data_IF_079876869703
#
_entry.id   IF_079876869703
#
_cell.length_a   1.000
_cell.length_b   1.000
_cell.length_c   1.000
_cell.angle_alpha   90.00
_cell.angle_beta   90.00
_cell.angle_gamma   90.00
#
_symmetry.space_group_name_H-M   'P 1'
#
loop_
_entity.id
_entity.type
_entity.pdbx_description
1 polymer ?
#
# COMPACT_ATOMS: atom_id res chain seq x y z
N UNK A 1 -20.68 6.35 -7.00
CA UNK A 1 -19.74 6.26 -8.30
C UNK A 1 -19.83 8.13 -9.20
N UNK A 2 -18.77 8.57 -9.53
CA UNK A 2 -18.32 10.03 -9.86
C UNK A 2 -17.78 9.30 -11.32
N UNK A 3 -18.52 9.46 -12.35
CA UNK A 3 -18.21 9.18 -13.84
C UNK A 3 -16.71 9.94 -13.84
N UNK A 4 -15.59 9.13 -14.16
CA UNK A 4 -14.92 9.82 -14.78
C UNK A 4 -15.63 9.86 -16.25
N UNK A 5 -15.17 11.27 -17.09
CA UNK A 5 -15.74 11.73 -18.48
C UNK A 5 -14.35 10.88 -19.41
N UNK A 6 -15.23 10.35 -20.08
CA UNK A 6 -15.02 9.46 -21.45
C UNK A 6 -13.78 10.59 -21.94
N UNK A 7 -12.50 10.45 -21.74
CA UNK A 7 -11.64 10.77 -22.48
C UNK A 7 -10.71 10.10 -23.21
N UNK A 8 -10.87 9.09 -23.43
CA UNK A 8 -9.92 8.03 -23.81
C UNK A 8 -10.29 7.76 -25.67
N UNK A 9 -9.74 8.83 -25.98
CA UNK A 9 -10.07 8.63 -27.26
C UNK A 9 -8.46 9.50 -28.14
N UNK A 10 -7.43 8.88 -28.82
CA UNK A 10 -6.44 9.66 -29.22
C UNK A 10 -5.36 10.57 -29.13
N UNK A 11 -4.55 9.87 -27.61
CA UNK A 11 -3.07 10.70 -27.72
C UNK A 11 -2.01 9.57 -27.88
N UNK A 12 -1.29 10.18 -28.84
CA UNK A 12 -0.13 9.63 -29.30
C UNK A 12 0.63 9.37 -27.97
N UNK A 13 0.89 8.85 -27.44
CA UNK A 13 2.00 7.89 -26.08
C UNK A 13 3.03 8.71 -25.90
N UNK A 14 3.21 10.23 -25.65
CA UNK A 14 4.37 10.94 -25.02
C UNK A 14 4.44 10.02 -24.02
N UNK A 15 6.17 9.68 -24.53
CA UNK A 15 6.92 8.98 -23.53
C UNK A 15 7.52 10.28 -22.15
N UNK A 16 6.90 10.05 -21.09
CA UNK A 16 7.31 11.08 -19.84
C UNK A 16 8.82 11.14 -19.08
N UNK A 17 9.55 12.15 -18.72
CA UNK A 17 10.21 11.59 -17.84
C UNK A 17 9.49 11.75 -16.12
N UNK A 18 9.19 10.92 -15.45
CA UNK A 18 9.16 10.23 -14.13
C UNK A 18 10.28 11.01 -12.96
N UNK A 19 9.54 11.26 -12.15
CA UNK A 19 10.12 11.16 -10.78
C UNK A 19 9.83 10.89 -9.72
N UNK A 20 9.68 9.59 -9.24
CA UNK A 20 8.81 8.47 -7.75
C UNK A 20 10.27 8.98 -6.59
N UNK A 21 9.52 9.76 -5.74
CA UNK A 21 9.95 10.27 -4.54
C UNK A 21 9.38 9.47 -3.36
N UNK A 22 10.29 8.10 -2.82
CA UNK A 22 9.75 7.30 -2.07
C UNK A 22 10.87 6.98 -0.61
N UNK A 23 10.01 7.61 0.40
CA UNK A 23 10.88 7.09 2.09
C UNK A 23 10.88 5.89 2.26
N UNK A 24 10.07 4.93 1.65
CA UNK A 24 10.28 3.17 1.52
C UNK A 24 10.67 2.97 0.12
N UNK A 25 11.51 1.86 -0.18
CA UNK A 25 11.83 1.56 -1.35
C UNK A 25 13.24 0.33 -1.54
N UNK A 26 12.80 -0.90 -1.92
CA UNK A 26 13.54 -1.85 -1.47
C UNK A 26 15.55 -1.63 -1.55
N UNK A 27 15.63 -2.34 -0.55
CA UNK A 27 15.45 -3.78 -0.28
C UNK A 27 14.45 -3.93 1.26
N UNK A 28 13.66 -2.80 1.39
CA UNK A 28 13.04 -2.59 2.57
C UNK A 28 11.32 -3.60 1.66
N UNK A 29 10.46 -4.36 2.59
CA UNK A 29 9.72 -5.21 2.63
C UNK A 29 8.42 -4.07 2.48
N UNK A 30 8.19 -3.29 3.04
CA UNK A 30 6.75 -2.81 3.41
C UNK A 30 5.96 -2.10 2.04
N UNK A 31 4.86 -2.51 2.42
CA UNK A 31 3.46 -2.47 1.04
C UNK A 31 3.93 -1.32 -0.20
N UNK A 32 4.74 0.08 0.83
CA UNK A 32 4.35 0.93 0.04
C UNK A 32 5.76 1.20 -0.57
N UNK A 33 7.14 0.12 -0.23
CA UNK A 33 8.18 0.18 -1.04
C UNK A 33 7.96 -1.02 -2.04
N UNK A 34 7.39 -2.05 -1.68
CA UNK A 34 6.88 -3.24 -3.08
C UNK A 34 5.95 -2.38 -4.12
N UNK A 35 5.02 -1.19 -3.55
CA UNK A 35 4.04 -0.57 -4.68
C UNK A 35 4.80 0.84 -5.48
N UNK A 36 5.63 1.01 -4.72
CA UNK A 36 6.62 2.55 -5.13
C UNK A 36 7.77 1.67 -6.48
N UNK A 37 8.22 0.40 -5.90
CA UNK A 37 9.02 -0.39 -6.87
C UNK A 37 7.85 -0.59 -8.54
N UNK A 38 6.40 -1.40 -8.38
CA UNK A 38 5.79 -2.15 -9.29
C UNK A 38 5.41 -1.09 -10.25
N UNK A 39 5.39 0.71 -9.49
CA UNK A 39 5.21 1.30 -10.18
C UNK A 39 5.90 1.94 -11.25
N UNK A 40 7.52 1.82 -10.55
CA UNK A 40 8.86 2.52 -11.00
C UNK A 40 8.74 1.54 -12.99
N UNK A 41 8.86 0.22 -11.97
CA UNK A 41 9.24 -1.07 -13.34
C UNK A 41 7.88 -0.83 -14.23
N UNK A 42 6.48 -0.88 -13.45
CA UNK A 42 5.23 -0.48 -14.88
C UNK A 42 5.22 0.75 -15.85
N UNK A 43 5.49 1.36 -15.79
CA UNK A 43 6.00 3.08 -16.33
C UNK A 43 7.03 3.06 -16.81
N UNK A 44 8.63 2.19 -16.50
CA UNK A 44 9.32 1.86 -17.55
C UNK A 44 8.71 1.01 -18.31
N UNK A 45 8.10 0.24 -17.92
CA UNK A 45 8.10 -1.22 -19.61
C UNK A 45 7.28 -0.31 -20.70
N UNK A 46 5.88 0.25 -19.96
CA UNK A 46 5.13 1.13 -20.91
C UNK A 46 6.11 2.72 -21.38
N UNK A 47 7.62 2.11 -21.26
CA UNK A 47 8.44 3.26 -22.24
C UNK A 47 8.78 4.39 -21.56
N UNK A 48 8.35 4.90 -20.21
CA UNK A 48 9.11 5.90 -19.71
C UNK A 48 10.31 6.12 -19.37
N UNK A 49 10.64 7.44 -19.39
CA UNK A 49 12.15 7.46 -18.26
C UNK A 49 11.39 7.75 -16.88
N UNK A 50 12.07 6.76 -16.10
CA UNK A 50 11.59 6.32 -14.71
C UNK A 50 13.13 7.12 -14.27
N UNK A 51 12.92 8.21 -13.35
CA UNK A 51 14.06 8.25 -12.07
C UNK A 51 13.37 7.87 -10.49
N UNK A 52 14.06 7.26 -9.83
CA UNK A 52 13.84 6.99 -8.38
C UNK A 52 14.32 7.91 -7.12
N UNK A 53 14.07 8.67 -6.70
CA UNK A 53 14.39 9.35 -5.49
C UNK A 53 13.92 8.55 -4.35
N UNK A 54 15.04 8.16 -3.13
CA UNK A 54 14.92 7.16 -2.04
C UNK A 54 16.07 7.26 -1.50
N UNK A 55 15.98 6.88 0.19
CA UNK A 55 17.25 6.65 0.78
C UNK A 55 17.84 5.52 0.24
N UNK A 56 19.22 5.35 0.87
CA UNK A 56 20.46 4.66 0.28
C UNK A 56 20.34 3.06 1.76
N UNK A 57 19.57 2.32 1.17
CA UNK A 57 20.10 0.78 1.94
C UNK A 57 21.47 1.13 2.98
N UNK A 58 22.62 1.48 2.18
CA UNK A 58 23.93 1.24 2.80
C UNK A 58 24.29 2.63 3.45
N UNK A 59 23.25 3.52 3.72
CA UNK A 59 23.65 4.88 4.69
C UNK A 59 24.59 5.87 3.34
N UNK A 60 25.35 5.42 2.38
CA UNK A 60 26.17 7.05 1.67
C UNK A 60 25.08 6.63 0.67
N UNK A 61 25.12 8.45 -0.09
CA UNK A 61 24.61 8.39 -1.46
C UNK A 61 25.19 7.60 -2.21
N UNK A 62 24.28 7.26 -3.51
CA UNK A 62 24.86 6.74 -5.04
C UNK A 62 23.79 6.87 -5.69
N UNK A 63 24.32 6.40 -7.58
CA UNK A 63 23.26 6.72 -8.01
C UNK A 63 23.42 5.23 -8.58
N UNK A 64 22.58 4.53 -8.87
CA UNK A 64 22.41 3.19 -9.82
C UNK A 64 21.66 3.06 -10.96
N UNK A 65 21.54 2.31 -11.80
CA UNK A 65 21.08 1.65 -13.06
C UNK A 65 20.36 -0.02 -12.41
N UNK A 66 19.27 0.32 -11.99
CA UNK A 66 18.41 -0.77 -12.25
C UNK A 66 17.41 -1.29 -12.86
N UNK A 67 17.17 -2.13 -14.02
CA UNK A 67 16.48 -2.57 -14.57
C UNK A 67 16.04 -1.51 -15.64
N UNK A 68 16.70 -0.39 -16.00
CA UNK A 68 16.32 0.33 -16.89
C UNK A 68 16.27 1.96 -15.79
N UNK A 69 15.79 2.02 -14.67
CA UNK A 69 15.52 3.46 -13.62
C UNK A 69 16.34 3.49 -13.18
N UNK A 70 16.61 5.21 -13.19
CA UNK A 70 17.49 5.58 -12.62
C UNK A 70 17.49 5.76 -10.77
N UNK A 71 18.24 4.78 -9.82
CA UNK A 71 17.64 5.37 -8.85
C UNK A 71 19.08 6.09 -7.84
N UNK A 72 18.63 7.77 -7.68
CA UNK A 72 18.93 8.36 -6.37
C UNK A 72 18.94 7.72 -4.91
N UNK A 73 19.83 7.01 -4.72
CA UNK A 73 19.61 6.99 -2.93
C UNK A 73 20.33 8.29 -2.47
N UNK A 74 19.83 8.42 -1.50
CA UNK A 74 19.92 9.93 -0.63
C UNK A 74 20.64 9.04 0.66
N UNK A 75 21.57 10.21 1.26
CA UNK A 75 22.09 9.62 2.31
C UNK A 75 20.83 9.43 3.29
N UNK A 76 21.22 8.12 4.65
CA UNK A 76 20.31 7.49 5.16
C UNK A 76 20.97 7.00 6.57
N UNK A 77 20.25 7.15 7.44
CA UNK A 77 20.55 6.88 9.14
C UNK A 77 19.61 5.43 9.19
N UNK A 78 20.35 4.54 9.54
CA UNK A 78 19.61 3.28 10.75
C UNK A 78 19.23 3.77 11.88
N UNK A 79 17.96 3.63 12.34
CA UNK A 79 16.94 3.99 13.94
C UNK A 79 17.48 2.18 14.13
N UNK A 80 18.44 2.46 15.39
CA UNK A 80 18.47 1.07 15.88
C UNK A 80 16.86 0.51 16.72
N UNK A 81 15.96 1.11 17.02
CA UNK A 81 14.89 0.95 17.43
C UNK A 81 13.69 0.83 16.40
N UNK A 82 13.80 1.12 14.82
CA UNK A 82 13.43 1.06 13.67
C UNK A 82 13.73 -0.31 12.63
N UNK A 83 14.29 -1.30 13.35
CA UNK A 83 15.01 -2.07 12.65
C UNK A 83 14.67 -2.02 11.24
N UNK A 84 15.39 -2.00 10.32
CA UNK A 84 15.36 -2.15 8.94
C UNK A 84 14.28 -1.13 8.50
N UNK A 85 14.34 0.24 8.95
CA UNK A 85 14.08 1.24 7.83
C UNK A 85 14.89 2.04 7.96
N UNK A 86 15.51 2.77 7.14
CA UNK A 86 16.31 4.02 6.63
C UNK A 86 16.00 5.45 6.64
N UNK A 87 16.56 5.91 7.15
CA UNK A 87 15.92 7.55 6.97
C UNK A 87 16.79 8.97 6.45
N UNK A 88 16.54 8.94 5.55
CA UNK A 88 16.90 10.52 5.40
C UNK A 88 16.73 11.88 6.29
N UNK A 89 17.78 12.31 6.72
CA UNK A 89 17.53 13.46 6.84
C UNK A 89 17.31 14.87 5.93
N UNK A 90 16.25 15.59 6.29
CA UNK A 90 16.06 16.84 5.17
C UNK A 90 16.82 17.67 5.14
N UNK A 91 17.63 18.53 6.29
CA UNK A 91 19.17 19.04 5.52
C UNK A 91 19.93 18.94 4.68
N UNK A 92 20.01 17.46 5.21
CA UNK A 92 21.39 16.54 4.28
C UNK A 92 21.30 16.24 3.00
N UNK A 93 19.91 16.08 2.87
CA UNK A 93 19.53 15.73 1.04
C UNK A 93 18.83 16.94 0.19
N UNK A 94 18.06 17.85 1.19
CA UNK A 94 17.52 19.04 0.22
C UNK A 94 18.71 19.48 -0.54
N UNK A 95 19.73 19.98 -0.61
CA UNK A 95 20.49 20.48 -2.16
C UNK A 95 20.52 19.45 -3.26
N UNK A 96 20.94 18.70 -2.71
CA UNK A 96 20.92 17.00 -3.76
C UNK A 96 19.58 17.25 -4.84
N UNK A 97 18.33 17.15 -3.72
CA UNK A 97 16.88 16.73 -4.40
C UNK A 97 17.03 17.91 -5.25
N UNK A 98 16.89 19.25 -4.59
CA UNK A 98 16.93 20.35 -5.59
C UNK A 98 17.90 19.73 -6.77
N UNK A 99 18.78 19.92 -6.84
CA UNK A 99 19.68 20.12 -8.20
C UNK A 99 18.95 18.81 -8.83
N UNK A 100 18.58 17.54 -8.24
CA UNK A 100 18.33 15.94 -9.25
C UNK A 100 17.25 16.97 -9.89
N UNK A 101 16.07 17.81 -9.27
CA UNK A 101 14.50 17.71 -9.87
C UNK A 101 14.87 19.42 -10.68
N UNK A 102 16.12 19.57 -10.75
CA UNK A 102 16.37 21.17 -11.42
C UNK A 102 16.76 20.71 -13.08
N UNK A 103 17.80 19.46 -12.82
CA UNK A 103 18.63 18.97 -13.90
C UNK A 103 18.19 17.71 -14.85
N UNK A 104 17.08 17.44 -14.12
CA UNK A 104 15.98 16.48 -14.61
C UNK A 104 15.19 16.95 -15.20
N UNK A 105 14.44 18.15 -14.75
CA UNK A 105 13.39 19.14 -15.51
C UNK A 105 12.04 17.99 -15.85
N UNK A 106 11.47 17.11 -14.92
CA UNK A 106 10.78 15.90 -15.15
C UNK A 106 9.30 16.56 -15.50
N UNK A 107 8.86 15.78 -16.74
CA UNK A 107 7.46 15.89 -16.39
C UNK A 107 6.48 16.10 -15.53
N UNK A 108 6.91 15.17 -14.39
CA UNK A 108 6.11 14.85 -13.25
C UNK A 108 6.68 14.59 -11.97
N UNK A 109 6.26 15.16 -10.81
CA UNK A 109 7.25 14.46 -9.45
C UNK A 109 6.05 13.64 -8.35
N UNK A 110 6.40 12.16 -8.54
CA UNK A 110 5.58 11.65 -8.13
C UNK A 110 5.85 11.14 -6.73
N UNK A 111 5.09 11.93 -5.46
CA UNK A 111 5.35 11.62 -4.03
C UNK A 111 5.01 10.64 -3.75
N UNK A 112 5.41 9.81 -3.03
CA UNK A 112 4.68 8.12 -2.04
C UNK A 112 4.85 8.29 -0.38
N UNK A 113 5.23 9.21 0.11
CA UNK A 113 5.04 9.45 1.47
C UNK A 113 5.29 11.04 1.94
N UNK A 114 4.68 11.35 3.28
CA UNK A 114 5.31 13.09 3.24
C UNK A 114 6.41 13.09 4.31
N UNK A 115 7.42 11.71 4.32
CA UNK A 115 8.63 11.85 5.40
C UNK A 115 9.44 12.49 4.89
N UNK A 116 10.94 12.30 5.08
CA UNK A 116 11.90 13.40 4.59
C UNK A 116 12.07 13.52 3.29
N UNK A 117 12.05 12.55 2.27
CA UNK A 117 12.59 12.37 0.64
C UNK A 117 11.42 13.02 0.72
N UNK A 118 10.00 12.26 0.46
CA UNK A 118 8.71 12.89 0.07
C UNK A 118 8.82 14.55 0.56
N UNK A 119 8.81 15.19 1.66
CA UNK A 119 8.71 16.47 2.11
C UNK A 119 9.61 17.24 1.27
N UNK A 120 11.17 16.84 1.21
CA UNK A 120 12.33 17.86 0.09
C UNK A 120 11.45 17.73 -1.12
N UNK A 121 11.49 16.75 -1.70
CA UNK A 121 10.70 16.30 -3.19
C UNK A 121 9.80 17.23 -3.26
N UNK A 122 8.29 17.43 -2.63
CA UNK A 122 7.07 18.20 -2.07
C UNK A 122 7.68 19.67 -2.06
N UNK A 123 8.34 19.99 -1.48
CA UNK A 123 9.24 21.72 -1.53
C UNK A 123 9.61 22.26 -2.89
N UNK A 124 10.85 21.55 -3.25
CA UNK A 124 11.49 21.65 -4.25
C UNK A 124 10.75 21.18 -5.79
N UNK A 125 9.69 20.42 -6.01
CA UNK A 125 8.25 20.30 -7.03
C UNK A 125 7.34 21.83 -7.46
N UNK A 126 7.13 22.14 -6.07
CA UNK A 126 6.25 23.49 -6.08
C UNK A 126 7.26 24.24 -6.06
N UNK A 127 8.53 24.68 -5.49
CA UNK A 127 9.51 25.82 -5.95
C UNK A 127 9.58 26.14 -7.88
N UNK A 128 9.55 24.97 -7.98
CA UNK A 128 10.35 24.88 -9.53
C UNK A 128 9.13 24.69 -10.30
N UNK A 129 7.97 24.54 -9.97
CA UNK A 129 6.48 24.95 -10.55
C UNK A 129 6.23 23.22 -11.66
N UNK A 130 7.00 22.19 -10.67
CA UNK A 130 6.78 21.39 -11.24
C UNK A 130 6.04 20.42 -11.19
N UNK A 131 5.15 19.79 -12.27
CA UNK A 131 3.33 18.84 -11.85
C UNK A 131 4.02 18.36 -10.30
N UNK A 132 2.92 18.22 -9.48
CA UNK A 132 3.18 17.28 -8.35
C UNK A 132 2.25 16.62 -8.05
N UNK A 133 2.52 14.81 -7.94
CA UNK A 133 1.15 14.37 -7.35
C UNK A 133 2.05 13.59 -6.13
N UNK A 134 0.89 13.50 -5.18
CA UNK A 134 1.22 12.67 -3.88
C UNK A 134 0.22 11.72 -3.77
N UNK A 135 1.45 10.23 -3.21
CA UNK A 135 0.15 9.46 -2.74
C UNK A 135 0.07 8.98 -1.50
N UNK A 136 -0.81 8.66 -0.47
CA UNK A 136 -0.39 8.24 1.07
C UNK A 136 -1.12 6.82 1.31
N UNK A 137 0.27 6.06 1.68
CA UNK A 137 0.07 5.07 2.05
C UNK A 137 -0.12 4.70 3.58
N UNK A 138 0.15 6.04 4.18
CA UNK A 138 0.99 5.55 5.47
C UNK A 138 -0.21 6.67 6.45
N UNK A 139 -0.40 5.58 7.48
CA UNK A 139 -1.29 6.20 8.88
C UNK A 139 -0.47 6.37 10.14
N UNK A 140 -0.18 7.91 10.68
CA UNK A 140 0.38 7.67 12.13
C UNK A 140 0.27 6.77 13.01
N UNK A 141 -0.63 6.14 12.83
CA UNK A 141 -0.99 5.06 14.31
C UNK A 141 0.15 4.17 14.16
N UNK A 142 -0.46 3.55 12.90
CA UNK A 142 0.85 2.66 12.02
C UNK A 142 1.89 2.89 12.86
N UNK A 143 2.85 3.63 12.41
CA UNK A 143 4.17 4.77 13.03
C UNK A 143 4.37 4.64 14.20
N UNK A 144 3.28 4.92 15.36
CA UNK A 144 2.94 5.53 16.71
C UNK A 144 2.95 4.18 17.39
N UNK A 145 2.02 2.84 16.88
CA UNK A 145 1.91 1.75 17.50
C UNK A 145 3.58 1.01 17.70
N UNK A 146 4.35 1.47 17.07
CA UNK A 146 5.58 0.84 16.58
C UNK A 146 6.74 1.64 17.85
N UNK A 147 6.47 2.62 17.62
CA UNK A 147 7.31 3.66 19.09
C UNK A 147 6.74 4.02 20.24
N UNK A 148 4.97 3.36 20.22
CA UNK A 148 4.70 3.75 22.09
C UNK A 148 4.34 2.50 22.64
N UNK A 149 5.45 1.75 22.86
CA UNK A 149 5.38 0.46 23.88
C UNK A 149 5.47 1.41 25.35
N UNK A 150 4.41 1.51 25.66
CA UNK A 150 4.31 1.67 26.95
C UNK A 150 3.98 3.35 27.52
N UNK A 151 3.68 4.42 26.16
CA UNK A 151 2.79 5.69 25.82
C UNK A 151 1.68 5.37 26.76
N UNK A 152 1.07 6.69 27.46
CA UNK A 152 -0.10 6.38 28.14
C UNK A 152 -1.51 7.09 26.40
N UNK A 153 -2.30 6.51 26.48
CA UNK A 153 -3.19 6.27 24.86
C UNK A 153 -3.70 8.37 24.72
N UNK A 154 -3.26 9.19 25.54
CA UNK A 154 -3.88 10.34 25.13
C UNK A 154 -2.45 11.03 24.71
N UNK A 155 -1.72 10.58 24.85
CA UNK A 155 -0.20 11.16 24.25
C UNK A 155 0.05 10.68 22.79
N UNK A 156 -0.32 9.38 22.72
CA UNK A 156 -0.52 8.36 21.54
C UNK A 156 -1.20 9.29 20.47
N UNK A 157 -2.61 9.87 21.10
CA UNK A 157 -3.75 10.17 19.90
C UNK A 157 -2.90 11.85 19.78
N UNK A 158 -2.42 12.38 20.15
CA UNK A 158 -1.88 13.99 20.76
C UNK A 158 -1.13 13.71 19.44
N UNK A 159 0.25 12.95 19.54
CA UNK A 159 1.47 12.37 18.36
C UNK A 159 0.32 12.58 17.46
N UNK A 160 -0.12 10.96 17.54
CA UNK A 160 -1.01 11.05 15.77
C UNK A 160 -1.82 12.16 14.86
N UNK A 161 -2.47 13.21 15.78
CA UNK A 161 -3.33 14.25 15.45
C UNK A 161 -1.85 15.18 15.14
N UNK A 162 -1.05 15.57 15.63
CA UNK A 162 0.53 16.03 15.23
C UNK A 162 0.75 15.50 13.55
N UNK A 163 0.66 14.47 13.89
CA UNK A 163 1.58 13.54 12.23
C UNK A 163 0.59 13.67 11.10
N UNK A 164 -0.86 14.08 11.98
CA UNK A 164 -1.93 14.19 10.72
C UNK A 164 -1.65 15.80 9.89
N UNK A 165 -1.69 16.56 11.02
CA UNK A 165 -1.51 17.83 10.32
C UNK A 165 0.03 18.22 9.71
N UNK A 166 0.68 17.49 10.48
CA UNK A 166 2.40 17.92 9.28
C UNK A 166 2.06 16.70 8.10
N UNK A 167 1.35 15.99 7.49
CA UNK A 167 0.71 14.91 6.64
C UNK A 167 0.26 15.94 5.71
N UNK A 168 -0.73 16.67 6.73
CA UNK A 168 -1.74 17.60 5.66
C UNK A 168 -0.94 18.97 5.15
N UNK A 169 0.17 19.64 5.81
CA UNK A 169 1.06 20.64 5.23
C UNK A 169 1.86 20.02 4.63
N UNK A 170 2.31 19.14 4.45
CA UNK A 170 3.38 18.48 3.26
C UNK A 170 2.28 18.36 2.11
N UNK A 171 1.08 17.72 2.26
CA UNK A 171 0.57 17.08 0.92
C UNK A 171 -0.44 18.28 0.67
N UNK A 172 -0.55 19.34 1.04
CA UNK A 172 -1.60 20.43 0.70
C UNK A 172 -0.82 21.20 -0.57
N UNK A 173 0.22 21.28 -1.20
CA UNK A 173 1.18 21.77 -2.19
C UNK A 173 0.99 20.75 -3.36
N UNK A 174 0.84 19.58 -3.02
CA UNK A 174 0.12 19.12 -4.27
C UNK A 174 -0.94 19.31 -5.39
N UNK A 175 -0.22 19.43 -6.75
CA UNK A 175 -1.89 19.64 -7.57
C UNK A 175 -2.81 18.51 -7.44
N UNK A 176 -1.70 16.98 -7.26
CA UNK A 176 -3.46 15.77 -7.15
C UNK A 176 -2.62 14.93 -5.99
N UNK A 177 -4.03 15.03 -5.23
CA UNK A 177 -3.60 13.69 -3.85
C UNK A 177 -4.60 12.35 -4.48
N UNK A 178 -3.94 11.36 -3.80
CA UNK A 178 -4.19 9.93 -4.22
C UNK A 178 -4.30 9.24 -3.34
N UNK A 179 -5.08 8.39 -2.98
CA UNK A 179 -4.62 7.22 -1.96
C UNK A 179 -5.26 6.03 -2.56
N UNK A 180 -5.25 4.71 -1.71
CA UNK A 180 -5.29 3.34 -2.88
C UNK A 180 -6.61 3.08 -2.63
N UNK A 181 -7.44 3.30 -2.09
CA UNK A 181 -9.22 3.77 -1.54
C UNK A 181 -9.78 4.52 -1.17
N UNK A 182 -11.08 4.64 -1.21
CA UNK A 182 -12.15 5.79 -1.05
C UNK A 182 -11.77 5.91 0.32
N UNK A 183 -12.21 4.96 0.89
CA UNK A 183 -11.53 4.84 3.03
C UNK A 183 -10.50 5.94 2.72
N UNK A 184 -9.40 5.64 2.54
CA UNK A 184 -8.19 6.05 2.86
C UNK A 184 -8.59 7.28 2.37
N UNK A 185 -9.50 8.12 1.20
CA UNK A 185 -9.54 9.26 0.92
C UNK A 185 -10.33 10.20 2.07
N UNK A 186 -11.28 9.28 2.88
CA UNK A 186 -11.98 9.77 3.47
C UNK A 186 -10.98 10.08 4.63
N UNK A 187 -10.35 9.10 5.09
CA UNK A 187 -9.59 9.15 6.52
C UNK A 187 -8.35 10.44 5.85
N UNK A 188 -7.85 10.51 5.12
CA UNK A 188 -7.10 12.00 4.63
C UNK A 188 -7.93 13.57 4.83
N UNK A 189 -9.46 13.16 4.66
CA UNK A 189 -10.44 14.68 5.02
C UNK A 189 -10.51 14.79 6.20
N UNK A 190 -11.06 13.40 7.02
CA UNK A 190 -11.20 13.78 8.21
C UNK A 190 -10.01 14.20 9.00
N UNK A 191 -8.71 13.70 8.98
CA UNK A 191 -7.36 13.67 9.81
C UNK A 191 -6.60 14.94 9.74
N UNK A 192 -6.04 14.24 8.03
CA UNK A 192 -5.35 15.38 7.67
C UNK A 192 -6.02 17.00 7.06
N UNK A 193 -7.01 16.99 7.14
CA UNK A 193 -8.18 18.27 6.53
C UNK A 193 -8.12 18.85 4.83
N UNK A 194 -7.36 17.09 3.91
CA UNK A 194 -7.19 17.71 2.90
C UNK A 194 -8.24 16.85 2.17
N UNK A 195 -9.11 17.66 0.87
CA UNK A 195 -9.82 17.14 0.17
C UNK A 195 -9.79 17.09 -1.38
N UNK A 196 -10.83 16.47 -2.60
CA UNK A 196 -10.30 16.58 -3.61
C UNK A 196 -9.66 15.24 -3.94
N UNK A 197 -9.07 14.21 -2.91
CA UNK A 197 -8.00 13.56 -3.55
C UNK A 197 -8.71 12.39 -4.40
N UNK A 198 -8.39 11.94 -5.30
CA UNK A 198 -8.25 10.27 -6.53
C UNK A 198 -8.38 9.15 -5.75
N UNK A 199 -9.09 8.34 -5.73
CA UNK A 199 -8.49 6.26 -4.96
C UNK A 199 -8.42 5.98 -6.48
N UNK A 200 -7.29 5.50 -6.20
CA UNK A 200 -6.35 4.87 -7.40
C UNK A 200 -5.89 3.56 -6.43
N UNK A 201 -6.12 1.85 -7.19
CA UNK A 201 -5.48 0.87 -6.13
C UNK A 201 -4.25 0.78 -6.78
N UNK A 202 -4.05 0.42 -5.28
CA UNK A 202 -2.63 0.18 -5.72
C UNK A 202 -2.00 -1.49 -6.58
N UNK A 203 -3.34 -1.89 -7.04
CA UNK A 203 -3.21 -2.75 -7.91
C UNK A 203 -2.74 -4.52 -7.88
N UNK A 204 -2.83 -5.41 -7.96
CA UNK A 204 -1.89 -6.88 -8.18
C UNK A 204 -1.66 -7.51 -9.24
N UNK A 205 -0.82 -7.86 -10.18
CA UNK A 205 -0.69 -8.61 -11.30
C UNK A 205 -1.58 -10.17 -11.27
N UNK A 206 -3.24 -9.76 -11.52
CA UNK A 206 -3.80 -10.48 -11.60
C UNK A 206 -3.50 -11.93 -12.68
N UNK A 207 -3.03 -11.86 -13.60
CA UNK A 207 -2.94 -12.78 -14.73
C UNK A 207 -1.93 -13.60 -13.69
N UNK A 208 -1.11 -13.96 -12.95
CA UNK A 208 -0.25 -14.35 -11.95
C UNK A 208 -0.94 -15.02 -11.40
N UNK A 209 -1.34 -14.98 -10.38
CA UNK A 209 -1.81 -15.35 -9.26
C UNK A 209 -3.33 -16.68 -9.94
N UNK A 210 -3.87 -15.78 -11.05
CA UNK A 210 -4.93 -16.73 -11.60
C UNK A 210 -4.41 -17.74 -12.08
N UNK A 211 -3.17 -17.86 -13.15
CA UNK A 211 -2.73 -18.92 -13.57
C UNK A 211 -2.21 -20.01 -12.55
N UNK A 212 -1.68 -19.43 -11.15
CA UNK A 212 -1.03 -20.49 -10.54
C UNK A 212 -2.04 -21.18 -9.65
N UNK A 213 -2.88 -20.40 -9.52
CA UNK A 213 -4.30 -21.10 -9.17
C UNK A 213 -4.88 -22.36 -9.48
N UNK A 214 -5.29 -21.86 -11.23
CA UNK A 214 -5.61 -22.68 -11.73
C UNK A 214 -4.55 -24.34 -11.85
N UNK A 215 -3.32 -23.76 -12.11
CA UNK A 215 -2.08 -25.45 -11.84
C UNK A 215 -2.17 -25.72 -10.72
N UNK A 216 -2.79 -25.16 -9.37
CA UNK A 216 -2.51 -25.81 -8.05
C UNK A 216 -3.20 -26.54 -7.76
N UNK A 217 -2.53 -27.88 -6.87
CA UNK A 217 -3.02 -29.31 -6.33
C UNK A 217 -3.22 -28.79 -5.05
N UNK A 218 -4.68 -28.70 -4.85
CA UNK A 218 -4.80 -28.33 -3.59
C UNK A 218 -4.36 -29.54 -2.05
N UNK A 219 -4.71 -28.85 -1.18
CA UNK A 219 -4.18 -29.83 0.01
C UNK A 219 -5.53 -30.39 0.29
N UNK A 220 -5.78 -31.41 0.95
CA UNK A 220 -6.37 -32.76 1.63
C UNK A 220 -7.46 -32.23 2.55
N UNK A 221 -6.87 -31.20 3.33
CA UNK A 221 -7.95 -30.43 3.58
C UNK A 221 -7.49 -29.05 4.05
N UNK A 222 -9.01 -28.41 4.28
CA UNK A 222 -8.75 -26.92 3.77
C UNK A 222 -7.77 -25.89 4.59
N UNK A 223 -7.21 -24.59 3.71
CA UNK A 223 -6.39 -24.30 4.67
C UNK A 223 -6.66 -22.90 4.57
N UNK A 224 -6.42 -22.42 5.78
CA UNK A 224 -6.63 -20.97 5.96
C UNK A 224 -5.13 -20.57 5.70
N UNK A 225 -5.28 -19.37 5.71
CA UNK A 225 -3.96 -18.40 5.13
C UNK A 225 -3.99 -16.87 5.54
N UNK A 226 -3.07 -16.34 6.37
CA UNK A 226 -2.78 -15.19 6.35
C UNK A 226 -1.20 -14.94 5.93
N UNK A 227 -1.04 -13.29 5.46
CA UNK A 227 0.00 -12.82 5.08
C UNK A 227 0.03 -11.85 5.23
N UNK A 228 1.26 -11.12 6.20
CA UNK A 228 1.81 -9.75 6.56
C UNK A 228 2.55 -9.61 7.81
N UNK A 229 2.90 -8.98 7.83
CA UNK A 229 3.61 -8.21 9.21
C UNK A 229 3.23 -9.07 10.49
N UNK A 230 3.71 -9.50 11.22
CA UNK A 230 3.55 -10.10 12.61
C UNK A 230 3.64 -8.90 13.70
N UNK A 231 2.82 -8.33 13.54
CA UNK A 231 3.48 -7.12 14.77
C UNK A 231 1.70 -6.84 15.23
N UNK A 232 1.22 -5.82 16.40
CA UNK A 232 -0.17 -5.95 17.10
C UNK A 232 -1.42 -5.26 16.33
N UNK A 233 -1.34 -4.26 15.60
CA UNK A 233 -2.20 -4.54 14.70
C UNK A 233 -2.80 -5.08 14.06
N UNK A 234 -2.17 -6.46 13.46
CA UNK A 234 -2.64 -7.13 12.75
C UNK A 234 -3.55 -8.48 13.22
N UNK A 235 -3.92 -8.18 14.77
CA UNK A 235 -4.42 -9.08 15.27
C UNK A 235 -4.67 -10.57 15.08
N UNK A 236 -3.65 -11.15 14.90
CA UNK A 236 -2.99 -12.34 14.59
C UNK A 236 -3.14 -13.53 15.52
N UNK A 237 -3.60 -13.18 16.77
CA UNK A 237 -3.86 -13.56 17.67
C UNK A 237 -5.57 -13.92 18.01
N UNK A 238 -6.47 -12.87 17.20
CA UNK A 238 -7.71 -13.20 17.26
C UNK A 238 -8.10 -14.61 16.21
N UNK A 239 -7.56 -14.79 15.18
CA UNK A 239 -7.26 -15.60 14.41
C UNK A 239 -7.13 -16.75 14.71
N UNK A 240 -5.63 -17.46 15.67
CA UNK A 240 -5.66 -17.86 16.32
C UNK A 240 -6.63 -18.52 17.27
N UNK A 241 -7.26 -17.86 17.87
CA UNK A 241 -8.10 -17.86 18.64
C UNK A 241 -9.55 -18.47 18.07
N UNK A 242 -10.12 -17.41 17.19
CA UNK A 242 -10.61 -18.14 16.48
C UNK A 242 -10.84 -19.49 16.14
N UNK A 243 -9.67 -19.81 15.75
CA UNK A 243 -9.57 -21.54 15.12
C UNK A 243 -9.59 -22.54 16.45
N UNK A 244 -9.05 -22.40 17.57
CA UNK A 244 -9.41 -22.69 18.91
C UNK A 244 -10.56 -22.91 19.22
N UNK A 245 -11.77 -22.00 18.79
CA UNK A 245 -13.47 -22.25 19.00
C UNK A 245 -13.63 -23.25 18.33
N UNK A 246 -13.35 -23.74 17.50
CA UNK A 246 -13.80 -24.11 15.92
C UNK A 246 -13.93 -25.91 16.83
N UNK A 247 -15.42 -26.34 16.06
CA UNK A 247 -15.83 -27.73 16.20
C UNK A 247 -14.56 -28.44 16.56
N UNK A 248 -14.41 -29.37 17.12
CA UNK A 248 -13.29 -30.47 16.85
C UNK A 248 -13.16 -31.09 15.78
N UNK A 249 -14.58 -31.36 14.93
CA UNK A 249 -14.41 -32.48 13.77
C UNK A 249 -14.54 -31.65 12.89
N UNK A 250 -13.95 -30.29 12.73
CA UNK A 250 -13.72 -29.42 11.58
C UNK A 250 -11.96 -29.13 11.17
N UNK A 251 -11.87 -29.69 10.25
CA UNK A 251 -11.21 -29.96 9.96
C UNK A 251 -10.08 -28.31 8.81
N UNK A 252 -9.15 -27.76 9.54
CA UNK A 252 -8.62 -26.36 9.10
C UNK A 252 -7.47 -26.36 9.50
N UNK A 253 -6.24 -26.16 8.62
CA UNK A 253 -5.29 -25.92 8.70
C UNK A 253 -4.88 -24.37 8.54
N UNK A 254 -4.14 -23.72 9.52
CA UNK A 254 -3.74 -22.23 9.38
C UNK A 254 -2.46 -22.16 8.89
N UNK A 255 -1.96 -21.46 7.62
CA UNK A 255 -1.12 -21.07 7.57
C UNK A 255 -0.84 -19.48 7.20
N UNK A 256 0.34 -19.11 8.30
CA UNK A 256 0.76 -18.00 9.29
C UNK A 256 2.23 -17.59 7.86
N UNK A 257 2.26 -16.61 6.78
CA UNK A 257 3.64 -16.33 6.27
C UNK A 257 4.01 -14.71 6.82
N UNK A 258 4.64 -14.65 7.84
CA UNK A 258 5.56 -13.66 7.61
C UNK A 258 6.59 -13.17 9.01
N UNK A 259 6.99 -12.09 8.94
CA UNK A 259 7.90 -11.92 10.11
C UNK A 259 7.57 -10.97 10.90
N UNK A 260 7.69 -10.81 12.30
CA UNK A 260 7.45 -9.70 12.88
C UNK A 260 7.73 -9.33 14.71
N UNK A 261 7.45 -8.43 15.51
CA UNK A 261 7.77 -8.60 16.58
C UNK A 261 6.87 -9.84 17.67
N UNK A 262 5.84 -10.07 17.11
CA UNK A 262 4.56 -11.22 17.76
C UNK A 262 5.01 -12.42 17.30
N UNK A 263 5.95 -13.11 16.42
CA UNK A 263 6.05 -13.93 15.92
C UNK A 263 5.66 -15.43 17.37
N UNK A 264 6.65 -14.86 18.63
CA UNK A 264 6.98 -15.58 19.70
C UNK A 264 5.62 -15.84 20.25
N UNK A 265 5.65 -14.76 20.47
CA UNK A 265 3.92 -14.42 21.34
C UNK A 265 2.30 -15.56 20.57
N UNK A 266 2.81 -15.25 19.20
CA UNK A 266 1.84 -16.21 18.33
C UNK A 266 2.24 -17.62 18.88
N UNK A 267 3.01 -18.36 18.66
CA UNK A 267 3.23 -19.61 18.99
C UNK A 267 3.39 -19.99 19.84
N UNK A 268 3.21 -19.05 21.27
CA UNK A 268 3.36 -19.59 22.56
C UNK A 268 1.40 -19.34 22.75
N UNK A 269 0.86 -18.60 22.33
CA UNK A 269 -0.60 -18.69 22.18
C UNK A 269 -1.01 -19.80 21.38
N UNK A 270 -0.49 -20.28 20.37
CA UNK A 270 -1.17 -21.07 19.56
C UNK A 270 -1.06 -22.52 20.26
N UNK A 271 0.06 -22.89 21.21
CA UNK A 271 0.19 -23.64 22.14
C UNK A 271 -0.39 -23.93 23.38
N UNK A 272 -1.01 -22.49 23.93
CA UNK A 272 -1.48 -22.66 25.24
C UNK A 272 -3.06 -23.04 24.80
N UNK A 273 -3.55 -22.77 23.84
CA UNK A 273 -5.09 -22.87 22.88
C UNK A 273 -5.07 -24.48 22.39
N UNK A 274 -3.56 -25.09 22.95
CA UNK A 274 -3.51 -26.48 21.98
C UNK A 274 -4.13 -26.74 20.56
N UNK A 275 -3.29 -25.28 19.87
CA UNK A 275 -3.48 -25.33 18.34
C UNK A 275 -2.54 -25.69 17.55
N UNK A 276 -1.42 -26.11 18.16
CA UNK A 276 -0.27 -25.80 17.62
C UNK A 276 -0.12 -26.56 16.32
N UNK A 277 -0.65 -27.60 16.46
CA UNK A 277 -0.19 -28.62 16.16
C UNK A 277 -1.04 -28.30 13.83
N UNK A 278 -1.79 -27.37 14.38
CA UNK A 278 -2.82 -27.18 13.00
C UNK A 278 -2.25 -25.82 12.53
N UNK A 279 -1.70 -25.27 12.94
CA UNK A 279 -0.66 -23.68 12.66
C UNK A 279 1.24 -24.00 12.00
N UNK A 280 1.05 -23.74 10.73
CA UNK A 280 2.34 -23.72 10.49
C UNK A 280 3.01 -22.08 10.02
N UNK A 281 3.83 -21.82 10.98
CA UNK A 281 4.81 -20.84 10.51
C UNK A 281 5.34 -20.06 9.80
N UNK A 282 5.29 -19.36 8.74
CA UNK A 282 6.39 -19.37 7.58
C UNK A 282 6.82 -18.35 7.99
N UNK A 283 8.43 -18.57 7.56
CA UNK A 283 8.83 -17.06 7.55
C UNK A 283 8.74 -16.11 6.40
N UNK A 284 9.79 -15.25 5.75
CA UNK A 284 9.78 -14.87 4.44
C UNK A 284 9.81 -15.81 3.42
N UNK A 285 9.09 -15.59 2.40
CA UNK A 285 8.04 -16.74 1.43
C UNK A 285 8.93 -14.99 0.15
N UNK A 286 9.67 -15.89 -1.33
CA UNK A 286 10.19 -15.19 -2.06
C UNK A 286 8.74 -15.06 -3.02
N UNK A 287 8.62 -14.75 -4.15
CA UNK A 287 7.26 -14.09 -5.11
C UNK A 287 6.84 -15.44 -5.19
N UNK A 288 7.85 -16.74 -5.48
CA UNK A 288 7.24 -18.11 -6.58
C UNK A 288 6.47 -18.61 -5.25
N UNK A 289 7.04 -18.60 -3.65
CA UNK A 289 6.75 -19.12 -3.29
C UNK A 289 5.57 -18.78 -2.23
N UNK A 290 5.27 -17.81 -2.48
CA UNK A 290 3.88 -16.81 -2.01
C UNK A 290 2.91 -17.03 -2.69
N UNK A 291 2.87 -16.83 -3.74
CA UNK A 291 2.08 -16.86 -5.23
C UNK A 291 1.96 -18.72 -5.01
N UNK A 292 2.46 -19.83 -4.93
CA UNK A 292 1.81 -20.88 -4.92
C UNK A 292 1.20 -21.13 -3.51
N UNK A 293 1.54 -20.83 -2.40
CA UNK A 293 0.78 -20.57 -1.08
C UNK A 293 -0.47 -19.56 -1.33
N UNK A 294 -0.64 -19.14 -1.66
CA UNK A 294 -1.83 -18.20 -2.52
C UNK A 294 -2.76 -19.39 -3.12
N UNK A 295 -2.09 -19.93 -4.17
CA UNK A 295 -2.99 -20.73 -5.61
C UNK A 295 -3.45 -22.15 -4.60
N UNK A 296 -2.40 -22.43 -3.22
CA UNK A 296 -2.83 -23.92 -2.25
C UNK A 296 -4.09 -23.78 -1.27
N UNK A 297 -4.19 -22.25 -1.07
CA UNK A 297 -4.81 -22.16 0.00
C UNK A 297 -6.63 -21.96 -0.05
N UNK A 298 -7.28 -22.37 0.65
CA UNK A 298 -8.83 -22.28 0.72
C UNK A 298 -9.75 -21.26 0.93
N UNK A 299 -9.38 -20.32 2.29
CA UNK A 299 -9.75 -19.33 2.60
C UNK A 299 -8.80 -18.05 3.29
N UNK A 300 -8.71 -16.85 2.67
CA UNK A 300 -8.30 -15.70 3.27
C UNK A 300 -8.70 -15.75 4.20
N UNK A 301 -7.93 -14.81 5.38
CA UNK A 301 -7.45 -13.93 6.45
C UNK A 301 -7.04 -13.38 6.83
N UNK A 302 -8.11 -11.63 7.37
CA UNK A 302 -7.00 -10.49 7.78
C UNK A 302 -7.99 -9.96 8.64
N UNK A 303 -7.49 -9.93 9.63
CA UNK A 303 -7.68 -9.33 11.03
C UNK A 303 -7.32 -7.87 11.27
N UNK A 304 -6.61 -6.78 10.38
CA UNK A 304 -5.78 -6.22 10.72
C UNK A 304 -6.71 -4.76 10.92
N UNK A 305 -6.74 -3.86 11.77
CA UNK A 305 -7.07 -2.35 12.13
C UNK A 305 -6.49 -1.69 11.80
N UNK A 306 -5.35 -1.80 10.69
CA UNK A 306 -4.76 -0.55 9.97
C UNK A 306 -4.45 -0.60 8.28
N UNK A 307 -5.04 -0.91 8.06
CA UNK A 307 -5.18 -0.95 6.55
C UNK A 307 -5.52 0.01 5.87
N UNK A 308 -4.94 0.78 4.88
CA UNK A 308 -5.56 1.57 3.83
C UNK A 308 -5.91 0.55 2.51
N UNK A 309 -5.32 0.09 2.22
CA UNK A 309 -5.38 -1.36 1.05
C UNK A 309 -4.55 -2.23 1.52
N UNK A 310 -4.90 -3.56 1.34
CA UNK A 310 -4.26 -4.77 1.67
C UNK A 310 -3.61 -5.23 0.24
N UNK A 311 -2.72 -5.13 -0.17
CA UNK A 311 -2.28 -5.74 -1.10
C UNK A 311 -2.40 -7.69 -1.01
N UNK A 312 -1.93 -8.17 -0.02
CA UNK A 312 -2.10 -9.49 0.46
C UNK A 312 -3.71 -10.03 0.60
N UNK A 313 -4.59 -9.30 0.24
CA UNK A 313 -6.35 -9.47 0.39
C UNK A 313 -5.98 -9.32 -0.83
N UNK A 314 -5.84 -8.35 -1.63
CA UNK A 314 -5.65 -8.10 -3.17
C UNK A 314 -5.03 -9.65 -3.84
N UNK A 315 -4.17 -9.89 -3.81
CA UNK A 315 -3.48 -11.19 -3.58
C UNK A 315 -4.45 -12.34 -3.75
N UNK A 316 -5.13 -12.74 -2.48
CA UNK A 316 -5.97 -13.74 -2.34
C UNK A 316 -7.33 -13.59 -3.34
N UNK A 317 -7.94 -12.31 -3.17
CA UNK A 317 -9.10 -12.16 -4.42
C UNK A 317 -8.29 -12.62 -5.72
N UNK A 318 -7.42 -12.36 -6.16
CA UNK A 318 -6.61 -12.31 -7.65
C UNK A 318 -6.40 -13.96 -7.94
N UNK A 319 -5.92 -14.80 -6.78
CA UNK A 319 -6.10 -16.34 -6.83
C UNK A 319 -7.35 -16.81 -6.63
N UNK A 320 -8.30 -16.51 -6.36
CA UNK A 320 -10.09 -16.67 -6.05
C UNK A 320 -10.15 -17.35 -5.33
N UNK A 321 -10.03 -17.23 -4.44
CA UNK A 321 -10.50 -17.47 -2.77
C UNK A 321 -11.03 -16.51 -1.65
N UNK A 322 -12.08 -17.21 -0.82
CA UNK A 322 -12.93 -16.53 -0.32
C UNK A 322 -12.30 -15.88 0.91
N UNK A 323 -12.72 -14.61 1.35
CA UNK A 323 -11.60 -13.56 1.96
C UNK A 323 -12.82 -13.63 3.60
N UNK A 324 -11.92 -13.37 4.58
CA UNK A 324 -12.55 -13.04 6.08
C UNK A 324 -11.92 -12.18 6.28
N UNK A 325 -12.59 -10.56 6.53
CA UNK A 325 -11.97 -9.91 6.98
C UNK A 325 -12.47 -8.55 8.19
N UNK A 326 -11.12 -8.09 8.70
CA UNK A 326 -11.99 -7.20 9.30
C UNK A 326 -12.42 -5.85 8.92
N UNK A 327 -13.64 -5.39 9.68
CA UNK A 327 -14.54 -4.48 9.21
C UNK A 327 -13.80 -3.04 9.44
N UNK A 328 -12.34 -3.05 9.31
CA UNK A 328 -12.22 -1.78 9.45
C UNK A 328 -11.07 -1.21 8.54
N UNK A 329 -11.15 -0.19 8.50
CA UNK A 329 -10.71 1.22 7.53
C UNK A 329 -10.37 0.57 6.45
N UNK A 330 -9.58 0.37 5.50
CA UNK A 330 -9.61 -0.31 4.42
C UNK A 330 -10.29 -1.70 3.48
N UNK A 331 -10.36 -2.61 4.86
CA UNK A 331 -10.54 -3.69 4.53
C UNK A 331 -12.13 -4.31 3.72
N UNK A 332 -13.18 -2.92 4.33
CA UNK A 332 -14.13 -3.68 3.93
C UNK A 332 -14.74 -3.59 2.14
N UNK A 333 -13.87 -2.49 1.32
CA UNK A 333 -14.16 -2.35 0.50
C UNK A 333 -13.81 -3.43 -0.88
N UNK A 334 -12.96 -4.20 -0.09
CA UNK A 334 -12.30 -5.16 -0.60
C UNK A 334 -13.39 -6.57 -0.53
N UNK A 335 -15.01 -6.77 0.10
CA UNK A 335 -15.83 -8.17 0.30
C UNK A 335 -17.11 -7.37 0.65
N UNK A 336 -17.62 -8.15 -0.37
CA UNK A 336 -19.18 -7.96 -0.39
C UNK A 336 -19.42 -8.99 0.08
N UNK A 337 -20.35 -9.14 2.08
CA UNK A 337 -20.27 -9.92 2.53
C UNK A 337 -21.56 -11.26 2.37
N UNK A 338 -21.43 -11.98 2.01
CA UNK A 338 -22.05 -13.28 1.26
C UNK A 338 -21.85 -13.90 0.35
N UNK A 339 -20.92 -12.74 -0.32
CA UNK A 339 -21.02 -13.20 -1.53
C UNK A 339 -19.44 -13.22 -1.84
N UNK A 340 -18.27 -13.16 -1.51
CA UNK A 340 -17.03 -13.08 -2.04
C UNK A 340 -16.52 -13.80 -0.65
N UNK A 341 -17.11 -13.31 0.29
CA UNK A 341 -16.56 -13.34 2.15
C UNK A 341 -17.63 -12.89 3.26
N UNK A 342 -16.87 -12.54 4.24
CA UNK A 342 -17.29 -12.07 5.18
C UNK A 342 -16.49 -10.96 6.13
N UNK A 343 -17.16 -10.49 6.74
CA UNK A 343 -16.94 -9.07 7.28
C UNK A 343 -17.15 -9.62 8.92
N UNK A 344 -16.46 -9.03 10.05
CA UNK A 344 -16.19 -9.44 11.25
C UNK A 344 -15.95 -8.38 11.90
N UNK A 345 -16.42 -7.99 12.96
CA UNK A 345 -16.49 -6.16 13.85
C UNK A 345 -14.50 -7.05 14.59
N UNK A 346 -13.72 -6.09 14.40
CA UNK A 346 -12.25 -6.33 15.20
C UNK A 346 -12.34 -6.76 16.62
N UNK A 347 -11.83 -7.95 16.97
CA UNK A 347 -12.44 -8.42 18.45
C UNK A 347 -13.02 -9.44 18.59
N UNK A 348 -14.83 -9.27 17.61
CA UNK A 348 -14.96 -10.60 17.62
C UNK A 348 -14.93 -11.70 17.04
N UNK A 349 -13.97 -12.90 18.17
CA UNK A 349 -13.58 -14.09 17.78
C UNK A 349 -14.19 -15.08 17.78
N UNK A 350 -15.75 -14.87 18.14
CA UNK A 350 -16.80 -16.14 18.11
C UNK A 350 -17.43 -15.45 16.35
N UNK A 351 -17.47 -14.77 16.06
CA UNK A 351 -18.50 -14.46 14.85
C UNK A 351 -16.94 -14.77 13.78
N UNK A 352 -15.85 -14.64 14.00
CA UNK A 352 -14.67 -14.94 12.90
C UNK A 352 -14.34 -16.64 12.90
N UNK A 353 -14.60 -17.49 14.33
CA UNK A 353 -14.67 -19.00 14.14
C UNK A 353 -15.53 -19.01 13.43
N UNK A 354 -17.19 -18.75 13.67
CA UNK A 354 -18.10 -19.08 13.12
C UNK A 354 -18.55 -19.13 11.10
N UNK A 355 -17.67 -17.80 10.88
CA UNK A 355 -17.32 -17.78 9.17
C UNK A 355 -15.82 -18.80 9.14
N UNK A 356 -14.93 -19.09 9.70
CA UNK A 356 -14.39 -19.45 9.21
C UNK A 356 -14.47 -21.11 9.16
N UNK A 357 -15.38 -21.84 10.14
CA UNK A 357 -16.11 -22.77 10.10
C UNK A 357 -16.46 -23.16 9.04
N UNK A 358 -17.93 -22.41 8.80
CA UNK A 358 -18.63 -22.11 7.32
C UNK A 358 -18.51 -22.60 6.86
N UNK A 359 -17.22 -21.86 6.25
CA UNK A 359 -16.65 -21.52 4.81
C UNK A 359 -15.63 -22.59 4.83
N UNK A 360 -14.92 -23.69 6.21
CA UNK A 360 -14.15 -24.75 6.41
C UNK A 360 -14.82 -26.02 5.19
N UNK A 361 -16.30 -25.71 6.53
CA UNK A 361 -17.19 -27.55 5.74
C UNK A 361 -17.49 -27.16 4.68
N UNK A 362 -17.75 -26.45 3.90
CA UNK A 362 -18.59 -25.55 2.71
C UNK A 362 -17.79 -25.76 1.76
N UNK A 363 -17.56 -26.85 0.74
CA UNK A 363 -16.87 -26.57 -0.43
C UNK A 363 -16.93 -25.91 -1.90
N UNK A 364 -18.55 -25.79 -1.75
CA UNK A 364 -19.14 -25.43 -2.87
C UNK A 364 -19.10 -23.97 -2.31
N UNK A 365 -19.85 -23.30 -1.38
CA UNK A 365 -19.66 -21.78 -0.81
C UNK A 365 -18.18 -21.49 -0.96
N UNK A 366 -16.92 -21.64 -0.36
CA UNK A 366 -15.32 -21.99 -1.19
C UNK A 366 -15.46 -21.59 -2.39
N UNK A 367 -15.74 -22.20 -3.27
CA UNK A 367 -16.05 -22.07 -4.78
C UNK A 367 -16.89 -20.92 -5.54
N UNK A 368 -17.73 -21.08 -5.25
CA UNK A 368 -18.60 -19.95 -5.30
C UNK A 368 -18.13 -18.35 -4.74
N UNK A 369 -17.58 -18.18 -3.31
CA UNK A 369 -17.02 -17.29 -3.25
C UNK A 369 -16.01 -16.61 -3.46
N UNK A 370 -15.22 -17.80 -4.15
CA UNK A 370 -13.71 -17.82 -4.80
C UNK A 370 -13.97 -17.07 -6.10
N UNK A 371 -15.01 -17.82 -7.07
CA UNK A 371 -15.40 -16.78 -8.19
C UNK A 371 -15.50 -15.25 -8.05
N UNK A 372 -16.56 -15.33 -6.94
CA UNK A 372 -16.75 -13.87 -6.71
C UNK A 372 -15.33 -12.69 -6.47
N UNK A 373 -14.54 -13.35 -5.64
CA UNK A 373 -13.31 -12.74 -5.29
C UNK A 373 -12.57 -12.44 -6.76
N UNK A 374 -12.36 -13.23 -7.51
CA UNK A 374 -11.96 -12.98 -8.83
C UNK A 374 -12.49 -11.32 -9.63
N UNK A 375 -13.91 -11.85 -9.29
CA UNK A 375 -14.69 -10.72 -10.50
C UNK A 375 -14.34 -9.12 -9.57
N UNK A 376 -14.45 -9.44 -8.17
CA UNK A 376 -13.91 -8.02 -7.63
C UNK A 376 -12.46 -7.57 -7.49
N UNK A 377 -11.64 -8.69 -7.50
CA UNK A 377 -10.28 -8.69 -7.87
C UNK A 377 -9.96 -7.72 -9.43
N UNK A 378 -10.63 -7.50 -10.59
CA UNK A 378 -10.74 -7.14 -11.89
C UNK A 378 -10.33 -5.84 -11.73
N UNK A 379 -11.26 -4.92 -11.36
CA UNK A 379 -10.96 -3.51 -10.95
C UNK A 379 -9.70 -2.97 -10.77
N UNK A 380 -8.89 -4.09 -9.89
CA UNK A 380 -7.80 -3.88 -9.24
C UNK A 380 -6.39 -4.57 -9.70
N UNK A 381 -6.92 -4.75 -11.07
CA UNK A 381 -5.49 -5.31 -11.91
C UNK A 381 -4.31 -3.64 -12.18
N UNK A 382 -2.79 -4.40 -11.78
CA UNK A 382 -1.82 -3.70 -12.01
C UNK A 382 -1.76 -2.79 -13.43
N UNK A 383 -2.63 -2.95 -14.30
CA UNK A 383 -2.57 -2.42 -15.65
C UNK A 383 -3.49 -1.76 -15.64
N UNK A 384 -4.56 -1.42 -14.76
CA UNK A 384 -5.63 -0.44 -14.43
C UNK A 384 -4.99 0.92 -13.88
N UNK A 385 -3.99 0.27 -12.60
CA UNK A 385 -3.28 0.97 -11.87
C UNK A 385 -2.16 2.16 -12.87
N UNK A 386 -1.28 1.74 -13.41
CA UNK A 386 -1.03 1.89 -14.68
C UNK A 386 -1.46 3.30 -15.34
N UNK A 387 -2.54 2.62 -16.33
CA UNK A 387 -3.48 3.44 -16.92
C UNK A 387 -3.83 4.77 -16.04
N UNK A 388 -4.42 4.73 -15.06
CA UNK A 388 -4.90 5.59 -13.73
C UNK A 388 -3.78 6.50 -13.47
N UNK A 389 -2.78 5.93 -13.41
CA UNK A 389 -1.66 6.90 -12.98
C UNK A 389 -1.06 7.90 -14.26
N UNK A 390 -1.28 7.35 -15.25
CA UNK A 390 -0.38 7.86 -16.85
C UNK A 390 -1.36 8.87 -16.88
N UNK A 391 -3.05 8.79 -16.76
CA UNK A 391 -4.19 9.71 -17.03
C UNK A 391 -3.87 11.11 -16.05
N UNK A 392 -3.45 10.61 -14.99
CA UNK A 392 -3.48 11.68 -13.57
C UNK A 392 -1.92 12.36 -14.23
N UNK A 393 -1.48 11.72 -14.54
CA UNK A 393 0.13 12.33 -15.08
C UNK A 393 0.00 13.31 -16.01
N UNK A 394 -0.78 13.13 -17.06
CA UNK A 394 -0.76 13.78 -18.29
C UNK A 394 -1.90 15.09 -17.87
N UNK A 395 -3.22 14.75 -17.38
CA UNK A 395 -3.73 16.04 -16.52
C UNK A 395 -2.93 17.01 -15.62
N UNK A 396 -2.09 16.17 -15.11
CA UNK A 396 -1.18 17.33 -14.01
C UNK A 396 -0.32 18.27 -15.04
N UNK A 397 0.26 17.79 -16.01
CA UNK A 397 0.76 18.51 -17.26
C UNK A 397 0.38 19.54 -18.29
N UNK A 398 -0.57 19.04 -18.48
CA UNK A 398 -1.42 20.03 -19.19
C UNK A 398 -2.24 21.25 -18.38
N UNK A 399 -2.50 20.99 -16.93
CA UNK A 399 -2.77 21.85 -16.61
C UNK A 399 -1.70 23.09 -15.98
N UNK A 400 -0.90 22.74 -15.41
CA UNK A 400 0.98 22.90 -15.19
C UNK A 400 1.15 23.65 -16.54
N UNK A 401 1.03 23.38 -18.05
CA UNK A 401 1.66 24.42 -18.74
C UNK A 401 0.67 25.28 -19.42
N UNK A 402 -0.97 24.86 -19.16
CA UNK A 402 -2.35 26.03 -18.84
C UNK A 402 -1.51 27.10 -17.72
N UNK A 403 -1.46 27.07 -16.63
CA UNK A 403 -1.61 27.78 -15.64
C UNK A 403 0.12 28.84 -16.00
N UNK A 404 0.87 27.87 -16.92
CA UNK A 404 2.34 28.47 -17.23
C UNK A 404 2.07 29.75 -18.70
N UNK A 405 1.37 29.29 -19.61
CA UNK A 405 0.44 30.06 -20.18
C UNK A 405 0.39 31.15 -19.82
N UNK A 406 -1.01 30.62 -18.95
CA UNK A 406 -1.64 32.45 -18.85
C UNK A 406 -0.66 32.95 -17.71
N UNK A 407 0.19 32.76 -16.59
CA UNK A 407 1.34 33.55 -16.33
C UNK A 407 2.49 34.52 -17.08
N UNK A 408 2.77 33.91 -18.15
CA UNK A 408 3.45 34.32 -19.57
C UNK A 408 2.81 35.52 -20.35
N UNK A 409 1.46 35.54 -20.12
CA UNK A 409 0.45 36.32 -20.98
C UNK A 409 0.29 37.35 -19.74
N UNK A 410 0.57 37.57 -18.97
CA UNK A 410 0.30 38.57 -18.02
C UNK A 410 1.06 39.63 -17.70
N UNK A 411 1.15 40.95 -18.86
CA UNK A 411 2.78 41.74 -18.87
C UNK A 411 3.56 41.90 -18.00
N UNK A 412 4.76 41.20 -18.76
CA UNK A 412 6.02 41.90 -17.51
C UNK A 412 6.13 43.71 -17.09
N UNK A 413 5.64 44.28 -17.27
CA UNK A 413 5.47 45.70 -16.91
C UNK A 413 4.06 45.77 -15.88
N UNK A 414 3.48 44.79 -15.53
CA UNK A 414 2.20 44.42 -14.49
C UNK A 414 3.33 44.90 -13.29
N UNK A 415 3.74 45.86 -12.58
CA UNK A 415 4.03 46.36 -11.29
C UNK A 415 3.19 46.31 -10.12
N UNK A 416 2.65 45.20 -9.29
CA UNK A 416 2.07 44.86 -8.24
C UNK A 416 2.16 46.22 -7.32
N UNK A 417 1.14 46.96 -7.11
CA UNK A 417 1.15 48.60 -6.10
C UNK A 417 1.29 47.83 -5.09
N UNK A 418 2.21 48.10 -4.09
CA UNK A 418 2.67 48.22 -2.79
C UNK A 418 2.21 48.47 -2.27
N UNK A 419 1.00 47.62 -1.12
CA UNK A 419 0.24 48.26 0.16
C UNK A 419 1.36 48.16 1.12
#
# INVERSE_FOLDING_TARGET
MGAFPQFYANHKESIMKIVIAADSYPPDVSGNAIFSQNLAHGLRARGHSVHVIAPSPVSRPYIANVAGITEHRMRSHEFAYLRGFSLSMPWEISRTVRRILQGLNPDVVHVQSHLSVGRVACKYANELGLPLIVTNHFTPENLLDRLSCGVPKFISKLLADMAWRDLGNVFQRADRLVAPSPTAIAVMKEHAHLGGGVSISNGVNLPIYQAAAQNAEKNPIPHLLYVGRLEKQKHVEDIITALALLQPSTKLHFDIVGTGTKKEDLRRKAAELRVIDRVTFHDYLDDDALIERYARSDIFVNASTGELQSLATLEALSSGIPVVLANAVGLPHLVSPGVNGYLFQPGDVEALSDYLEDLAINEQKRKFMGKMSLEIAQPHDFENTLDSYEALYRCAQEENATARQHLDAIDPDYVFPQE
#
